data_IF_770141890538
#
_entry.id   IF_770141890538
#
_cell.length_a   1.000
_cell.length_b   1.000
_cell.length_c   1.000
_cell.angle_alpha   90.00
_cell.angle_beta   90.00
_cell.angle_gamma   90.00
#
_symmetry.space_group_name_H-M   'P 1'
#
loop_
_entity.id
_entity.type
_entity.pdbx_description
1 polymer ?
#
# COMPACT_ATOMS: atom_id res chain seq x y z
N UNK A 1 -9.81 31.76 3.23
CA UNK A 1 -10.55 30.68 3.79
C UNK A 1 -9.35 29.77 2.93
N UNK A 2 -8.12 29.32 2.74
CA UNK A 2 -7.51 28.35 2.06
C UNK A 2 -8.46 26.71 2.34
N UNK A 3 -8.89 27.19 1.17
CA UNK A 3 -9.53 25.27 0.77
C UNK A 3 -8.66 24.36 1.06
N UNK A 4 -8.07 23.74 2.45
CA UNK A 4 -7.00 22.62 2.50
C UNK A 4 -7.67 21.59 1.77
N UNK A 5 -6.59 20.88 0.68
CA UNK A 5 -7.22 19.53 0.16
C UNK A 5 -6.64 19.07 1.22
N UNK A 6 -7.50 17.90 2.10
CA UNK A 6 -7.44 16.70 2.92
C UNK A 6 -6.08 15.81 1.61
N UNK A 7 -5.50 15.31 2.33
CA UNK A 7 -4.48 14.44 1.56
C UNK A 7 -5.13 13.13 1.92
N UNK A 8 -5.70 12.50 0.90
CA UNK A 8 -6.02 11.30 0.59
C UNK A 8 -7.18 10.44 0.35
N UNK A 9 -7.34 11.40 -0.50
CA UNK A 9 -8.79 11.16 -1.53
C UNK A 9 -8.45 9.92 -1.96
N UNK A 10 -7.81 8.90 -2.05
CA UNK A 10 -7.47 7.57 -1.79
C UNK A 10 -6.90 6.76 -0.96
N UNK A 11 -7.51 6.50 0.72
CA UNK A 11 -8.36 5.47 0.97
C UNK A 11 -8.02 4.86 1.73
N UNK A 12 -6.59 4.13 2.08
CA UNK A 12 -5.92 3.86 3.09
C UNK A 12 -4.75 4.25 3.07
N UNK A 13 -4.47 4.26 4.66
CA UNK A 13 -2.79 4.25 4.56
C UNK A 13 -2.27 3.56 5.82
N UNK A 14 -0.72 3.83 5.46
CA UNK A 14 -0.18 2.93 6.93
C UNK A 14 0.84 4.02 7.25
N UNK A 15 1.00 4.33 8.42
CA UNK A 15 2.02 5.11 9.26
C UNK A 15 3.39 4.01 9.92
N UNK A 16 4.43 4.48 9.61
CA UNK A 16 5.76 3.69 10.14
C UNK A 16 6.10 4.49 10.64
N UNK A 17 6.91 4.31 12.18
CA UNK A 17 7.51 5.10 12.98
C UNK A 17 9.13 5.16 12.79
N UNK A 18 9.85 6.35 12.90
CA UNK A 18 11.24 6.43 12.57
C UNK A 18 11.91 5.42 11.69
N UNK A 19 11.25 4.98 10.69
CA UNK A 19 11.68 4.51 9.32
C UNK A 19 11.52 5.77 7.88
N UNK A 20 12.99 4.75 7.23
CA UNK A 20 12.70 6.17 5.92
C UNK A 20 11.81 5.91 4.83
N UNK A 21 11.70 6.18 3.61
CA UNK A 21 10.60 5.72 2.68
C UNK A 21 11.15 4.95 2.09
N UNK A 22 12.86 4.64 1.78
CA UNK A 22 13.51 3.69 1.08
C UNK A 22 12.93 2.55 2.07
N UNK A 23 13.22 2.23 3.59
CA UNK A 23 13.31 0.75 4.32
C UNK A 23 11.49 0.66 4.33
N UNK A 24 10.53 1.93 4.39
CA UNK A 24 9.09 1.31 4.15
C UNK A 24 8.92 0.72 2.94
N UNK A 25 9.56 1.34 1.78
CA UNK A 25 9.25 0.80 0.38
C UNK A 25 9.93 -0.66 0.14
N UNK A 26 10.54 -0.91 0.53
CA UNK A 26 11.46 -2.53 0.56
C UNK A 26 10.58 -3.38 1.14
N UNK A 27 10.08 -2.80 3.01
CA UNK A 27 8.93 -3.54 3.35
C UNK A 27 7.70 -4.11 2.94
N UNK A 28 6.88 -3.11 1.98
CA UNK A 28 5.83 -3.18 1.33
C UNK A 28 6.11 -4.35 -0.19
N UNK A 29 7.16 -4.30 -0.72
CA UNK A 29 7.95 -5.06 -1.39
C UNK A 29 8.00 -3.86 -2.72
N UNK A 30 7.72 -2.55 -2.83
CA UNK A 30 7.57 -1.63 -3.62
C UNK A 30 8.78 -1.60 -4.50
N UNK A 31 8.70 -1.49 -5.96
CA UNK A 31 10.15 -1.02 -6.71
C UNK A 31 9.64 -0.49 -8.19
N UNK A 32 10.99 -0.05 -8.42
CA UNK A 32 11.11 1.53 -9.54
C UNK A 32 10.17 2.70 -9.27
N UNK A 33 10.07 3.16 -7.88
CA UNK A 33 9.32 4.46 -7.69
C UNK A 33 10.10 5.39 -8.37
N UNK A 34 9.29 6.73 -8.38
CA UNK A 34 10.02 7.49 -9.38
C UNK A 34 9.72 8.74 -8.28
N UNK A 35 10.38 9.98 -8.07
CA UNK A 35 10.60 11.23 -7.52
C UNK A 35 9.19 11.98 -7.92
N UNK A 36 8.51 12.51 -7.26
CA UNK A 36 7.10 13.26 -7.79
C UNK A 36 6.69 14.35 -6.24
N UNK A 37 6.22 14.99 -6.56
CA UNK A 37 5.30 16.03 -5.53
C UNK A 37 4.91 15.07 -4.51
N UNK A 38 4.69 15.73 -3.59
CA UNK A 38 3.99 15.12 -2.10
C UNK A 38 1.80 15.11 -2.60
N UNK A 39 1.58 16.12 -3.29
CA UNK A 39 0.14 16.35 -3.82
C UNK A 39 0.04 15.52 -4.70
N UNK A 40 1.00 14.92 -5.66
CA UNK A 40 0.59 14.13 -6.89
C UNK A 40 0.43 12.78 -6.40
N UNK A 41 1.76 12.10 -5.28
CA UNK A 41 1.68 10.84 -4.83
C UNK A 41 0.33 10.57 -4.07
N UNK A 42 -0.22 11.88 -3.25
CA UNK A 42 -1.45 11.50 -2.18
C UNK A 42 -3.02 11.48 -3.16
N UNK A 43 -3.20 12.13 -4.69
CA UNK A 43 -3.81 11.67 -5.30
C UNK A 43 -4.17 10.57 -6.00
N UNK A 44 -3.28 9.75 -6.25
CA UNK A 44 -2.36 8.80 -6.86
C UNK A 44 -3.79 7.65 -6.87
N UNK A 45 -4.33 7.07 -7.59
CA UNK A 45 -5.46 5.96 -7.39
C UNK A 45 -5.00 4.85 -7.37
N UNK A 46 -4.05 4.54 -7.95
CA UNK A 46 -3.88 3.03 -9.20
C UNK A 46 -2.14 2.95 -8.26
N UNK A 47 -1.61 3.51 -7.92
CA UNK A 47 -0.62 3.64 -7.45
C UNK A 47 0.01 3.85 -5.49
N UNK A 48 0.94 3.61 -4.96
CA UNK A 48 1.45 3.48 -3.70
C UNK A 48 2.30 4.64 -3.63
N UNK A 49 1.75 5.63 -2.86
CA UNK A 49 2.40 7.22 -2.23
C UNK A 49 3.17 7.10 -1.41
N UNK A 50 4.59 7.19 -1.30
CA UNK A 50 5.04 7.13 -0.09
C UNK A 50 5.64 8.96 0.42
N UNK A 51 5.13 9.45 1.45
CA UNK A 51 5.39 10.74 2.25
C UNK A 51 6.73 10.57 2.63
N UNK A 52 7.60 11.93 2.80
CA UNK A 52 8.88 12.04 3.71
C UNK A 52 8.46 11.68 4.68
N UNK A 53 9.06 11.32 5.71
CA UNK A 53 8.95 11.55 7.21
C UNK A 53 8.31 12.80 7.68
N UNK A 54 7.20 12.88 8.32
CA UNK A 54 6.42 13.81 9.02
C UNK A 54 6.86 13.50 10.60
N UNK A 55 6.66 15.26 11.38
CA UNK A 55 6.85 15.18 11.92
C UNK A 55 5.80 14.52 12.90
N UNK A 56 5.37 13.66 14.23
CA UNK A 56 4.35 13.27 14.49
C UNK A 56 4.59 13.22 16.18
N UNK A 57 3.25 12.89 17.05
CA UNK A 57 3.28 12.09 18.71
C UNK A 57 4.20 11.36 18.64
N UNK A 58 5.28 10.90 19.36
CA UNK A 58 6.23 9.81 19.66
C UNK A 58 7.55 10.10 18.29
N UNK A 59 7.44 10.73 17.58
CA UNK A 59 8.55 10.21 16.04
C UNK A 59 8.42 10.90 14.77
N UNK A 60 9.45 10.65 14.01
CA UNK A 60 9.02 10.81 12.52
C UNK A 60 8.07 9.64 11.52
N UNK A 61 6.73 10.03 11.42
CA UNK A 61 6.00 9.36 10.89
C UNK A 61 6.53 9.33 9.03
N UNK A 62 6.77 7.69 8.68
CA UNK A 62 6.55 7.73 7.48
C UNK A 62 5.23 7.30 6.52
N UNK A 63 4.60 7.56 5.51
CA UNK A 63 3.02 7.55 5.30
C UNK A 63 3.16 6.81 4.03
N UNK A 64 2.56 5.53 3.97
CA UNK A 64 2.17 4.88 2.64
C UNK A 64 0.86 4.80 2.37
N UNK A 65 0.31 5.92 1.53
CA UNK A 65 -1.13 5.84 0.74
C UNK A 65 -1.26 5.13 -0.36
N UNK A 66 -2.70 4.30 -0.10
CA UNK A 66 -2.87 3.45 -1.65
C UNK A 66 -4.26 3.33 -1.18
N UNK A 67 -5.02 3.21 -2.42
CA UNK A 67 -6.15 2.36 -2.44
C UNK A 67 -6.37 0.92 -2.00
N UNK A 68 -4.97 0.24 -2.64
CA UNK A 68 -4.57 -0.41 -2.60
C UNK A 68 -4.64 -1.84 -1.62
N UNK A 69 -4.24 -0.55 -0.29
CA UNK A 69 -3.94 -0.59 0.87
C UNK A 69 -5.31 -1.12 1.38
N UNK A 70 -6.39 -0.90 1.35
CA UNK A 70 -7.77 -1.28 1.72
C UNK A 70 -7.67 -2.41 1.86
N UNK A 71 -8.50 -2.95 3.04
CA UNK A 71 -8.32 -4.63 3.31
C UNK A 71 -7.51 -5.11 3.88
N UNK A 72 -6.02 -4.28 4.21
CA UNK A 72 -4.95 -5.30 4.36
C UNK A 72 -5.62 -6.38 5.69
N UNK A 73 -4.64 -7.49 5.06
CA UNK A 73 -4.67 -8.36 6.52
C UNK A 73 -4.51 -7.98 7.88
N UNK A 74 -4.51 -8.22 8.93
CA UNK A 74 -3.53 -8.14 10.29
C UNK A 74 -2.91 -8.47 10.13
N UNK A 75 -2.29 -9.86 9.63
CA UNK A 75 -1.43 -11.36 9.43
C UNK A 75 -0.11 -10.25 8.86
N UNK A 76 -0.61 -9.65 7.70
CA UNK A 76 0.21 -8.93 7.00
C UNK A 76 1.12 -7.75 7.69
N UNK A 77 -0.20 -6.69 8.03
CA UNK A 77 0.55 -5.56 9.52
C UNK A 77 1.35 -6.53 10.09
N UNK A 78 1.00 -7.38 10.90
CA UNK A 78 1.82 -8.04 12.02
C UNK A 78 3.01 -8.30 11.50
N UNK A 79 2.92 -8.93 10.25
CA UNK A 79 5.01 -9.10 9.88
C UNK A 79 5.37 -8.24 9.44
N UNK A 80 4.98 -6.97 8.99
CA UNK A 80 5.61 -5.42 8.58
C UNK A 80 5.86 -4.63 10.01
N UNK A 81 5.06 -4.80 11.18
CA UNK A 81 5.76 -4.95 12.30
C UNK A 81 7.02 -5.39 12.77
N UNK A 82 6.94 -6.68 12.63
CA UNK A 82 7.91 -7.77 13.17
C UNK A 82 8.64 -7.42 12.48
N UNK A 83 8.91 -7.20 10.71
CA UNK A 83 10.29 -6.91 9.63
C UNK A 83 10.72 -5.86 9.89
N UNK A 84 9.93 -4.06 10.74
CA UNK A 84 10.18 -3.22 10.56
C UNK A 84 10.69 -2.69 11.69
N UNK A 85 10.67 -3.99 13.21
CA UNK A 85 11.08 -3.75 13.83
C UNK A 85 10.36 -2.28 14.50
N UNK A 86 9.41 -1.70 14.52
CA UNK A 86 8.86 -0.73 14.46
C UNK A 86 7.09 -0.29 14.86
N UNK A 87 6.55 0.32 15.49
CA UNK A 87 5.24 0.74 15.17
C UNK A 87 4.68 1.21 14.02
N UNK A 88 3.67 0.39 13.98
CA UNK A 88 3.26 -0.09 12.17
C UNK A 88 1.50 0.55 12.73
N UNK A 89 0.94 1.40 12.26
CA UNK A 89 -0.54 1.84 12.38
C UNK A 89 -1.14 1.91 10.81
N UNK A 90 -2.21 0.91 10.85
CA UNK A 90 -3.37 1.05 10.09
C UNK A 90 -4.65 1.85 10.06
N UNK A 91 -4.74 3.11 8.85
CA UNK A 91 -6.07 3.40 8.69
C UNK A 91 -6.90 3.51 7.87
N UNK A 92 -7.81 2.87 7.53
CA UNK A 92 -8.55 2.41 6.67
C UNK A 92 -9.99 3.20 6.81
N UNK A 93 -10.46 4.72 5.60
CA UNK A 93 -11.04 5.11 5.21
C UNK A 93 -12.35 4.93 4.32
N UNK A 94 -11.89 4.18 3.50
CA UNK A 94 -12.61 3.92 2.70
C UNK A 94 -13.62 2.36 3.43
N UNK A 95 -13.33 1.34 4.09
CA UNK A 95 -13.71 0.32 4.41
C UNK A 95 -15.10 0.03 5.09
N UNK A 96 -15.21 1.49 5.93
CA UNK A 96 -16.60 1.92 6.84
C UNK A 96 -16.38 3.80 6.79
N UNK A 97 -17.69 4.19 5.71
CA UNK A 97 -17.56 5.80 6.01
C UNK A 97 -18.27 6.59 6.87
N UNK A 98 -19.01 5.58 7.76
CA UNK A 98 -19.30 5.78 8.92
C UNK A 98 -18.44 5.83 10.39
N UNK A 99 -17.40 5.02 10.02
CA UNK A 99 -16.08 5.32 11.28
C UNK A 99 -14.84 6.28 10.59
N UNK A 100 -15.04 7.20 9.52
CA UNK A 100 -14.21 7.80 8.89
C UNK A 100 -13.53 8.89 9.75
N UNK A 101 -14.47 9.65 10.24
CA UNK A 101 -14.19 10.48 10.82
C UNK A 101 -13.48 10.46 12.30
N UNK A 102 -13.68 8.91 13.11
CA UNK A 102 -13.19 8.63 14.59
C UNK A 102 -11.83 8.30 14.05
N UNK A 103 -11.45 7.04 12.80
CA UNK A 103 -10.55 6.99 12.00
C UNK A 103 -9.51 8.13 11.78
N UNK A 104 -10.54 9.38 11.65
CA UNK A 104 -9.17 10.91 11.23
C UNK A 104 -9.27 11.73 12.57
N UNK A 105 -9.90 11.34 13.74
CA UNK A 105 -9.78 11.86 15.11
C UNK A 105 -8.60 10.83 15.77
N UNK A 106 -8.79 9.89 15.94
CA UNK A 106 -7.65 8.57 15.79
C UNK A 106 -6.14 8.95 15.37
N UNK A 107 -5.96 9.35 14.23
CA UNK A 107 -5.02 10.05 13.70
C UNK A 107 -4.13 11.31 14.15
N UNK A 108 -5.29 12.56 13.95
CA UNK A 108 -4.48 13.37 14.60
C UNK A 108 -4.37 13.43 16.26
N UNK A 109 -4.63 12.49 17.46
CA UNK A 109 -4.73 12.19 18.52
C UNK A 109 -3.11 11.62 18.29
N UNK A 110 -2.70 11.18 17.40
CA UNK A 110 -0.89 10.63 16.90
C UNK A 110 -0.39 11.87 16.44
N UNK A 111 -0.76 12.58 16.21
CA UNK A 111 -0.70 14.27 15.59
C UNK A 111 -0.34 13.47 13.65
N UNK A 112 -0.79 12.58 13.41
CA UNK A 112 -0.47 12.34 11.63
C UNK A 112 -2.17 12.77 11.19
N UNK A 113 -3.12 13.28 11.38
CA UNK A 113 -4.32 13.67 11.18
C UNK A 113 -3.78 14.27 9.45
N UNK A 114 -4.22 13.76 8.33
CA UNK A 114 -4.32 14.17 7.02
C UNK A 114 -4.62 15.69 7.05
N UNK A 115 -5.85 15.80 7.29
CA UNK A 115 -6.49 17.49 7.48
C UNK A 115 -5.40 18.61 8.18
N UNK A 116 -4.48 18.23 9.01
CA UNK A 116 -3.28 19.11 9.98
C UNK A 116 -1.85 18.98 9.30
N UNK A 117 -1.76 17.89 8.32
CA UNK A 117 -0.99 17.70 7.25
C UNK A 117 -0.45 18.78 6.28
N UNK A 118 -1.60 20.10 6.20
CA UNK A 118 -1.88 21.06 5.71
C UNK A 118 -0.29 21.91 5.54
N UNK A 119 0.45 22.18 4.36
CA UNK A 119 1.90 22.61 4.35
C UNK A 119 2.36 21.98 3.03
N UNK A 120 3.40 22.98 2.76
CA UNK A 120 4.28 21.98 1.38
C UNK A 120 5.02 21.17 2.30
N UNK A 121 4.78 19.92 2.12
CA UNK A 121 5.56 18.90 2.56
C UNK A 121 7.03 19.03 2.24
N UNK A 122 7.91 19.32 2.95
CA UNK A 122 9.02 19.97 2.75
C UNK A 122 10.24 17.96 2.33
N UNK A 123 10.12 18.35 1.02
CA UNK A 123 11.01 16.98 0.09
C UNK A 123 9.86 16.69 -0.80
N UNK A 124 10.89 15.56 -1.52
CA UNK A 124 10.04 14.83 -2.77
C UNK A 124 9.24 13.47 -1.97
N UNK A 125 8.36 13.68 -2.78
CA UNK A 125 7.59 12.00 -2.30
C UNK A 125 7.64 11.03 -3.02
N UNK A 126 7.51 9.86 -2.82
CA UNK A 126 7.92 8.33 -3.77
C UNK A 126 6.80 8.24 -4.38
N UNK A 127 6.37 7.56 -5.90
CA UNK A 127 5.04 6.92 -6.23
C UNK A 127 5.74 5.55 -6.53
N UNK A 128 5.27 4.75 -6.19
CA UNK A 128 5.21 3.46 -7.19
C UNK A 128 4.33 3.07 -7.84
N UNK A 129 3.76 2.92 -9.38
CA UNK A 129 2.85 2.36 -9.94
C UNK A 129 2.88 1.00 -9.20
N UNK A 130 1.37 0.87 -9.08
CA UNK A 130 1.02 -0.31 -8.11
C UNK A 130 1.09 -1.54 -9.62
N UNK A 131 1.91 -2.36 -9.18
CA UNK A 131 2.24 -3.54 -10.31
C UNK A 131 1.12 -3.86 -10.93
N UNK A 132 0.73 -4.08 -12.17
CA UNK A 132 -0.37 -4.26 -12.60
C UNK A 132 -0.32 -5.80 -12.75
N UNK A 133 -0.75 -6.83 -11.99
CA UNK A 133 -0.47 -8.38 -11.71
C UNK A 133 -1.71 -8.65 -12.45
N UNK A 134 -1.12 -8.63 -13.95
CA UNK A 134 -1.76 -8.94 -14.94
C UNK A 134 -2.38 -10.07 -14.42
N UNK A 135 -3.46 -10.37 -15.48
CA UNK A 135 -4.39 -11.68 -14.74
C UNK A 135 -3.66 -12.97 -15.01
N UNK A 136 -3.75 -13.55 -14.10
CA UNK A 136 -3.26 -14.87 -13.01
C UNK A 136 -2.57 -15.61 -14.45
N UNK A 137 -1.32 -16.17 -15.02
CA UNK A 137 -1.25 -16.91 -16.08
C UNK A 137 -2.05 -18.00 -16.64
N UNK A 138 -2.99 -17.74 -17.62
CA UNK A 138 -4.14 -18.78 -16.89
C UNK A 138 -3.11 -20.30 -17.46
N UNK A 139 -3.59 -20.80 -16.76
CA UNK A 139 -3.26 -22.19 -16.24
C UNK A 139 -2.43 -23.15 -17.44
N UNK A 140 -1.22 -23.27 -17.74
CA UNK A 140 -0.38 -23.91 -18.69
C UNK A 140 -1.28 -25.06 -18.51
N UNK A 141 -2.10 -25.31 -19.48
CA UNK A 141 -2.85 -26.81 -20.43
C UNK A 141 -1.93 -27.58 -19.97
N UNK A 142 -1.86 -28.28 -18.78
CA UNK A 142 -0.88 -29.53 -19.07
C UNK A 142 -1.32 -30.63 -20.59
N UNK A 143 -0.33 -30.26 -21.11
CA UNK A 143 -0.67 -30.90 -22.03
C UNK A 143 0.13 -32.33 -22.02
N UNK A 144 -0.52 -33.23 -22.32
CA UNK A 144 0.16 -34.67 -21.36
C UNK A 144 0.90 -35.28 -22.80
N UNK A 145 1.97 -34.76 -22.09
CA UNK A 145 3.11 -35.78 -23.13
C UNK A 145 3.50 -36.81 -23.33
N UNK A 146 3.70 -36.95 -24.73
CA UNK A 146 3.75 -38.04 -25.26
C UNK A 146 3.74 -39.24 -24.37
N UNK A 147 3.29 -40.48 -24.61
CA UNK A 147 3.96 -41.91 -24.66
C UNK A 147 2.96 -42.55 -25.47
N UNK A 148 4.03 -42.90 -26.41
CA UNK A 148 3.45 -43.55 -27.65
C UNK A 148 3.34 -44.95 -27.71
N UNK A 149 2.99 -45.97 -26.64
CA UNK A 149 3.21 -47.27 -26.29
C UNK A 149 1.71 -48.21 -25.77
N UNK A 150 1.10 -47.16 -25.27
CA UNK A 150 -0.36 -47.78 -25.14
C UNK A 150 -1.65 -47.90 -25.63
N UNK A 151 -1.03 -47.74 -26.93
CA UNK A 151 -2.75 -48.31 -27.72
C UNK A 151 -2.93 -50.06 -28.65
N UNK A 152 -2.09 -50.65 -28.07
CA UNK A 152 -2.59 -52.26 -28.03
C UNK A 152 -3.39 -52.97 -27.37
N UNK A 153 -4.39 -52.89 -26.98
CA UNK A 153 -5.28 -53.70 -26.70
C UNK A 153 -7.16 -53.02 -26.73
N UNK A 154 -7.29 -52.81 -28.17
CA UNK A 154 -9.08 -53.04 -28.63
C UNK A 154 -9.20 -52.56 -29.58
N UNK A 155 -8.90 -53.72 -30.26
CA UNK A 155 -9.14 -53.92 -32.02
C UNK A 155 -9.12 -55.67 -32.28
N UNK A 156 -10.54 -56.68 -31.91
CA UNK A 156 -10.34 -57.88 -32.18
C UNK A 156 -10.90 -58.59 -31.45
N UNK A 157 -12.08 -59.25 -31.45
CA UNK A 157 -13.18 -59.24 -32.51
C UNK A 157 -13.82 -60.20 -31.83
#
# INVERSE_FOLDING_TARGET
MTHLESFGQATAWIAVLDRSQAEVAEALGLTGGRNVAAAEAVRASSATGLLPPLAGAGGRWTLAVSAGLTGISTRRLTTLTALLDTQVLFYDTVGDPAARDDVLARAAAESLDPRTLSGEVPGHAVLFDDVDEGPPPADLVKTPSRTPWLWTRLFRR
#
